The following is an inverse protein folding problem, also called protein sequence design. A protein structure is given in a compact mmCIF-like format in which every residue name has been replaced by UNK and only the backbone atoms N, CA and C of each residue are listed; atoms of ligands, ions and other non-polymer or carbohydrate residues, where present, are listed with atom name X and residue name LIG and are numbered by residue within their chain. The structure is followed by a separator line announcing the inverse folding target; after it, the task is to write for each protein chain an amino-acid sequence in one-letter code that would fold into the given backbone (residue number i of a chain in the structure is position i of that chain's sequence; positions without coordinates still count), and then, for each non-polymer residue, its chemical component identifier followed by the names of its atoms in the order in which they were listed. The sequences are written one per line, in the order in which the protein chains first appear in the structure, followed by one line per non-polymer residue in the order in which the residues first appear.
data_IF_770516417554
#
_entry.id   IF_770516417554
#
_cell.length_a   1.000
_cell.length_b   1.000
_cell.length_c   1.000
_cell.angle_alpha   90.00
_cell.angle_beta   90.00
_cell.angle_gamma   90.00
#
_symmetry.space_group_name_H-M   'P 1'
#
loop_
_entity.id
_entity.type
_entity.pdbx_description
1 polymer ?
#
# COMPACT_ATOMS: atom_id res chain seq x y z
N UNK A 1 -1.98 32.81 -29.56
CA UNK A 1 -2.17 32.83 -28.60
C UNK A 1 -1.46 31.72 -27.80
N UNK A 2 -0.60 31.60 -26.49
CA UNK A 2 0.28 30.51 -26.61
C UNK A 2 -0.25 30.32 -24.94
N UNK A 3 -0.82 29.36 -25.35
CA UNK A 3 -1.00 28.45 -23.51
C UNK A 3 -0.33 28.61 -22.76
N UNK A 4 -0.15 28.85 -21.60
CA UNK A 4 0.37 28.80 -20.63
C UNK A 4 0.18 27.28 -19.61
N UNK A 5 0.59 26.48 -20.19
CA UNK A 5 0.44 24.92 -19.48
C UNK A 5 0.93 25.59 -17.62
N UNK A 6 0.24 26.05 -17.06
CA UNK A 6 0.29 25.43 -15.30
C UNK A 6 0.71 23.94 -14.81
N UNK A 7 1.82 23.53 -15.07
CA UNK A 7 1.79 22.40 -14.26
C UNK A 7 1.72 22.38 -12.61
N UNK A 8 0.32 21.74 -12.34
CA UNK A 8 0.47 21.51 -11.18
C UNK A 8 1.22 20.81 -10.12
N UNK A 9 1.74 21.84 -9.51
CA UNK A 9 2.79 21.31 -7.91
C UNK A 9 2.42 20.02 -7.51
N UNK A 10 3.49 19.29 -7.68
CA UNK A 10 3.11 18.03 -6.79
C UNK A 10 3.87 17.75 -5.38
N UNK A 11 3.07 17.11 -5.20
CA UNK A 11 4.25 17.07 -2.92
C UNK A 11 4.73 16.69 -2.88
N UNK A 12 5.72 15.85 -4.17
CA UNK A 12 7.49 15.67 -4.27
C UNK A 12 7.97 17.01 -3.97
N UNK A 13 7.17 17.84 -4.96
CA UNK A 13 7.91 19.75 -5.03
C UNK A 13 7.60 20.17 -3.78
N UNK A 14 6.86 20.29 -3.14
CA UNK A 14 6.25 20.79 -1.58
C UNK A 14 7.24 20.00 -0.77
N UNK A 15 7.48 18.76 -0.79
CA UNK A 15 7.73 18.08 0.35
C UNK A 15 9.81 18.26 0.41
N UNK A 16 10.14 18.38 -0.93
CA UNK A 16 11.62 18.60 -1.48
C UNK A 16 11.80 20.19 -0.62
N UNK A 17 11.15 20.97 -0.30
CA UNK A 17 11.59 22.36 0.44
C UNK A 17 10.76 22.61 1.74
N UNK A 18 9.90 21.66 2.07
CA UNK A 18 9.42 22.03 3.31
C UNK A 18 8.83 20.08 4.06
N UNK A 19 9.08 20.20 5.36
CA UNK A 19 8.78 19.14 5.77
C UNK A 19 6.96 19.04 6.01
N UNK A 20 6.64 17.86 6.73
CA UNK A 20 5.46 17.93 7.10
C UNK A 20 5.18 18.81 8.62
N UNK A 21 6.11 18.72 9.65
CA UNK A 21 6.42 19.68 10.57
C UNK A 21 5.83 21.51 10.49
N UNK A 22 6.90 21.25 9.42
CA UNK A 22 6.90 22.85 8.87
C UNK A 22 5.37 23.20 8.45
N UNK A 23 4.12 22.27 7.67
CA UNK A 23 3.06 22.23 7.14
C UNK A 23 2.35 22.49 8.16
N UNK A 24 2.66 21.66 9.16
CA UNK A 24 1.70 21.50 10.40
C UNK A 24 2.24 22.61 11.64
N UNK A 25 2.98 23.16 11.52
CA UNK A 25 3.15 24.15 12.38
C UNK A 25 2.68 25.66 11.53
N UNK A 26 2.65 25.64 9.87
CA UNK A 26 2.10 26.52 9.47
C UNK A 26 0.97 26.85 9.36
N UNK A 27 -0.29 25.87 9.41
CA UNK A 27 -1.53 25.79 9.52
C UNK A 27 -2.29 25.44 10.89
N UNK A 28 -1.32 24.78 11.70
CA UNK A 28 -2.02 24.57 13.43
C UNK A 28 -1.21 25.57 14.40
N UNK A 29 -0.27 25.77 13.98
CA UNK A 29 1.24 26.41 15.22
C UNK A 29 1.41 25.40 15.67
N UNK A 30 1.57 23.72 15.47
CA UNK A 30 2.39 22.84 16.51
C UNK A 30 3.37 23.03 15.92
N UNK A 31 4.52 23.08 16.81
CA UNK A 31 6.10 22.69 16.56
C UNK A 31 6.52 21.44 17.44
N UNK A 32 5.60 20.59 18.27
CA UNK A 32 6.23 19.26 18.46
C UNK A 32 4.96 18.67 18.64
N UNK A 33 5.32 17.25 18.50
CA UNK A 33 4.22 16.12 18.90
C UNK A 33 5.41 15.25 19.74
N UNK A 34 4.43 14.39 20.40
CA UNK A 34 3.04 14.55 20.23
C UNK A 34 2.43 15.97 21.11
N UNK A 35 1.13 16.06 20.41
CA UNK A 35 0.28 16.92 21.02
C UNK A 35 -0.86 16.86 21.05
N UNK A 36 -2.04 17.21 22.24
CA UNK A 36 -3.23 17.48 22.14
C UNK A 36 -3.97 18.33 21.85
N UNK A 37 -5.40 18.38 21.43
CA UNK A 37 -6.07 19.43 21.16
C UNK A 37 -7.44 19.09 21.08
N UNK A 38 -8.59 20.27 21.08
CA UNK A 38 -10.08 19.81 20.63
C UNK A 38 -9.86 19.25 19.09
N UNK A 39 -10.82 18.98 18.73
CA UNK A 39 -10.97 18.21 17.23
C UNK A 39 -11.15 19.59 16.35
N UNK A 40 -10.36 19.53 15.22
CA UNK A 40 -10.82 20.29 13.90
C UNK A 40 -11.35 19.98 13.78
N UNK A 41 -12.48 19.01 13.24
CA UNK A 41 -13.15 18.29 12.22
C UNK A 41 -14.49 18.39 12.50
N UNK A 42 -14.80 19.12 13.91
CA UNK A 42 -16.06 18.88 15.09
C UNK A 42 -15.96 19.81 16.24
N UNK A 43 -16.93 20.25 17.16
CA UNK A 43 -17.28 20.73 17.94
C UNK A 43 -16.93 19.80 19.20
N UNK A 44 -16.07 20.55 19.88
CA UNK A 44 -15.07 19.48 21.28
C UNK A 44 -15.16 20.51 22.13
N UNK A 45 -15.24 19.73 23.43
CA UNK A 45 -15.36 20.41 24.50
C UNK A 45 -14.14 20.28 25.61
N UNK A 46 -13.49 18.89 25.13
CA UNK A 46 -12.05 18.60 25.93
C UNK A 46 -11.41 18.31 25.10
N UNK A 47 -9.86 17.97 24.83
CA UNK A 47 -8.63 17.35 24.11
C UNK A 47 -9.19 16.06 23.77
N UNK A 48 -9.47 15.96 22.59
CA UNK A 48 -10.02 14.63 22.08
C UNK A 48 -9.15 14.02 21.00
N UNK A 49 -8.70 15.28 20.56
CA UNK A 49 -7.26 15.24 19.37
C UNK A 49 -6.28 14.84 19.21
N UNK A 50 -5.48 14.01 18.92
CA UNK A 50 -4.03 13.68 18.96
C UNK A 50 -3.34 13.65 17.39
N UNK A 51 -2.44 14.71 17.63
CA UNK A 51 -1.51 14.79 16.39
C UNK A 51 0.21 14.09 16.93
N UNK A 52 0.68 13.22 16.34
CA UNK A 52 1.90 12.81 16.92
C UNK A 52 2.58 12.20 15.37
N UNK A 53 3.77 11.88 16.01
CA UNK A 53 4.74 10.56 14.77
C UNK A 53 5.28 9.52 15.14
N UNK A 54 5.18 8.60 14.13
CA UNK A 54 5.70 7.38 14.69
C UNK A 54 7.27 7.11 14.61
N UNK A 55 7.80 7.47 13.37
CA UNK A 55 9.31 7.85 12.91
C UNK A 55 10.17 9.28 12.79
N UNK A 56 9.13 10.42 13.36
CA UNK A 56 9.50 11.48 13.46
C UNK A 56 9.74 12.50 11.94
N UNK A 57 9.08 11.71 11.05
CA UNK A 57 8.93 12.42 9.80
C UNK A 57 7.77 12.59 9.40
N UNK A 58 6.82 11.49 9.47
CA UNK A 58 5.29 11.91 9.37
C UNK A 58 4.23 11.87 10.13
N UNK A 59 3.46 13.04 9.96
CA UNK A 59 2.55 13.47 10.96
C UNK A 59 0.98 12.80 11.05
N UNK A 60 0.61 12.39 11.82
CA UNK A 60 -0.39 11.48 12.20
C UNK A 60 -1.66 12.24 12.72
N UNK A 61 -2.79 12.16 12.78
CA UNK A 61 -3.93 12.21 13.72
C UNK A 61 -4.44 11.15 14.16
N UNK A 62 -5.13 10.95 15.14
CA UNK A 62 -6.53 10.49 15.77
C UNK A 62 -7.39 11.26 17.02
N UNK A 63 -8.74 11.27 16.31
CA UNK A 63 -9.82 12.02 17.29
C UNK A 63 -10.08 10.65 18.43
N UNK A 64 -9.94 10.66 19.20
CA UNK A 64 -9.93 9.41 20.64
C UNK A 64 -11.72 9.37 21.01
N UNK A 65 -12.48 10.07 20.30
CA UNK A 65 -13.89 10.33 20.74
C UNK A 65 -14.99 9.56 19.36
N UNK A 66 -14.46 9.82 18.26
CA UNK A 66 -14.87 9.20 17.21
C UNK A 66 -13.83 8.13 16.42
N UNK A 67 -12.65 7.72 16.63
CA UNK A 67 -11.98 6.75 16.14
C UNK A 67 -11.14 6.79 14.84
N UNK A 68 -11.71 7.89 14.44
CA UNK A 68 -11.08 8.36 13.16
C UNK A 68 -9.04 8.74 13.16
N UNK A 69 -9.01 8.32 12.33
CA UNK A 69 -7.18 8.49 12.58
C UNK A 69 -7.24 9.14 10.49
N UNK A 70 -5.60 9.56 10.33
CA UNK A 70 -4.89 9.80 9.16
C UNK A 70 -3.89 10.65 9.14
N UNK A 71 -3.22 10.91 7.90
CA UNK A 71 -1.80 11.51 7.84
C UNK A 71 -2.42 13.40 8.20
N UNK A 72 -1.62 14.24 7.93
CA UNK A 72 -1.45 15.37 8.07
C UNK A 72 -2.33 15.89 6.51
N UNK A 73 -2.14 15.31 5.90
CA UNK A 73 -3.21 15.67 4.45
C UNK A 73 -4.46 15.24 4.70
N UNK A 74 -4.31 14.41 5.14
CA UNK A 74 -6.34 13.92 5.28
C UNK A 74 -6.68 14.69 6.25
N UNK A 75 -6.40 15.13 7.70
CA UNK A 75 -6.62 16.13 8.24
C UNK A 75 -6.97 17.76 7.29
N UNK A 76 -5.56 18.09 6.69
CA UNK A 76 -5.91 18.90 5.42
C UNK A 76 -7.41 19.18 4.94
N UNK A 77 -7.17 18.18 4.10
CA UNK A 77 -8.02 17.77 3.12
C UNK A 77 -10.03 17.59 3.80
N UNK A 78 -9.59 17.43 4.61
CA UNK A 78 -11.18 17.55 5.10
C UNK A 78 -11.74 19.04 6.49
N UNK A 79 -10.55 19.69 6.57
CA UNK A 79 -10.41 20.25 6.96
C UNK A 79 -11.29 22.18 6.39
N UNK A 80 -10.30 21.76 5.14
CA UNK A 80 -10.80 22.26 4.03
C UNK A 80 -11.83 21.97 2.93
N UNK A 81 -12.38 21.06 2.81
CA UNK A 81 -13.06 19.83 2.05
C UNK A 81 -12.41 20.06 0.37
N UNK A 82 -11.77 19.72 0.62
CA UNK A 82 -10.84 19.97 -0.56
C UNK A 82 -10.02 18.86 -1.23
N UNK A 83 -10.23 18.26 -2.35
CA UNK A 83 -9.93 17.28 -2.68
C UNK A 83 -7.74 17.23 -2.85
N UNK A 84 -6.91 16.21 -2.85
CA UNK A 84 -5.38 16.01 -3.10
C UNK A 84 -4.79 16.82 -3.99
N UNK A 85 -5.15 17.39 -4.79
CA UNK A 85 -4.39 17.88 -6.09
C UNK A 85 -5.05 19.62 -5.25
N UNK A 86 -6.22 19.72 -5.08
CA UNK A 86 -6.38 21.12 -4.61
C UNK A 86 -5.44 21.33 -3.40
N UNK A 87 -5.58 20.52 -2.55
CA UNK A 87 -4.32 20.75 -1.37
C UNK A 87 -3.45 21.05 -1.58
N UNK A 88 -2.59 20.06 -2.54
CA UNK A 88 -0.98 20.41 -2.97
C UNK A 88 -0.98 21.66 -3.70
N UNK A 89 -1.71 22.21 -4.46
CA UNK A 89 -1.84 23.16 -5.00
C UNK A 89 -1.75 24.83 -3.85
N UNK A 90 -2.97 24.85 -2.70
CA UNK A 90 -3.06 25.17 -2.02
C UNK A 90 -1.68 25.59 -0.78
N UNK A 91 -1.29 24.22 -0.64
CA UNK A 91 -0.02 24.30 0.00
C UNK A 91 1.44 25.09 -0.37
N UNK A 92 1.29 24.79 -1.81
CA UNK A 92 2.09 25.87 -2.49
C UNK A 92 1.68 27.25 -2.64
N UNK A 93 0.53 27.56 -3.02
CA UNK A 93 0.42 28.69 -2.42
C UNK A 93 0.70 29.51 -1.39
N UNK A 94 0.27 28.85 -0.25
CA UNK A 94 -0.18 29.56 1.00
C UNK A 94 1.58 29.63 1.66
N UNK A 95 1.83 28.77 1.62
CA UNK A 95 3.56 28.68 1.90
C UNK A 95 4.51 29.06 0.61
N UNK A 96 4.20 29.86 -0.31
CA UNK A 96 4.98 30.65 -1.18
C UNK A 96 6.12 29.67 -1.89
N UNK A 97 5.58 28.54 -1.97
CA UNK A 97 6.46 27.50 -2.61
C UNK A 97 7.06 27.47 -4.46
N UNK A 98 7.83 28.56 -4.87
CA UNK A 98 8.17 28.69 -5.92
C UNK A 98 8.23 27.02 -6.90
N UNK A 99 7.45 26.21 -7.39
CA UNK A 99 7.16 25.24 -8.30
C UNK A 99 7.70 25.30 -10.17
N UNK A 100 8.89 26.32 -10.02
CA UNK A 100 9.59 26.77 -11.23
C UNK A 100 10.30 25.37 -11.40
N UNK A 101 10.28 25.06 -12.62
CA UNK A 101 11.68 23.87 -13.12
C UNK A 101 12.74 23.89 -12.54
N UNK A 102 13.18 23.43 -11.76
CA UNK A 102 14.57 22.87 -11.58
C UNK A 102 14.96 22.24 -12.99
N UNK A 103 15.55 22.32 -13.67
CA UNK A 103 16.63 21.49 -15.07
C UNK A 103 17.52 20.75 -13.46
N UNK A 104 17.24 19.60 -12.79
CA UNK A 104 18.42 19.12 -12.21
C UNK A 104 19.47 18.51 -13.41
N UNK A 105 20.30 18.95 -13.81
CA UNK A 105 21.47 17.78 -14.22
C UNK A 105 21.56 17.04 -13.30
N UNK A 106 21.90 15.55 -13.79
CA UNK A 106 21.79 14.69 -13.27
C UNK A 106 23.63 14.28 -12.70
N UNK A 107 23.82 15.02 -11.30
CA UNK A 107 24.81 14.79 -11.10
C UNK A 107 25.15 13.51 -10.72
N UNK A 108 25.70 12.36 -11.10
CA UNK A 108 25.98 11.27 -10.72
C UNK A 108 26.38 11.03 -9.54
N UNK A 109 25.63 10.97 -8.53
CA UNK A 109 26.60 10.51 -6.78
C UNK A 109 26.77 9.13 -7.20
N UNK A 110 27.89 9.14 -7.32
CA UNK A 110 28.49 7.31 -7.09
C UNK A 110 28.31 7.24 -6.05
N UNK A 111 27.13 5.92 -5.68
CA UNK A 111 27.38 5.26 -4.31
C UNK A 111 27.97 4.26 -4.57
N UNK A 112 29.56 4.42 -4.13
CA UNK A 112 30.17 2.94 -3.74
C UNK A 112 29.63 2.12 -3.02
N UNK A 113 28.31 1.35 -3.77
CA UNK A 113 28.30 0.38 -3.23
C UNK A 113 29.69 -1.00 -3.00
N UNK A 114 29.87 -1.09 -1.50
CA UNK A 114 30.24 -2.49 -1.60
C UNK A 114 29.41 -3.23 -2.12
N UNK A 115 29.58 -3.86 -2.70
CA UNK A 115 29.19 -5.31 -3.35
C UNK A 115 29.57 -6.81 -2.14
N UNK A 116 28.99 -6.71 -1.16
CA UNK A 116 29.36 -7.88 -0.44
C UNK A 116 28.45 -8.56 -1.55
N UNK A 117 29.10 -9.53 -2.03
CA UNK A 117 28.70 -10.70 -2.45
C UNK A 117 27.72 -11.50 -1.85
N UNK A 118 26.21 -11.18 -2.11
CA UNK A 118 25.40 -12.33 -1.24
C UNK A 118 25.90 -13.67 -1.83
N UNK A 119 26.17 -14.89 -1.26
CA UNK A 119 25.71 -15.86 -1.20
C UNK A 119 24.52 -16.42 -1.67
N UNK A 120 24.13 -16.48 -3.30
CA UNK A 120 22.80 -16.58 -3.42
C UNK A 120 22.27 -17.95 -2.64
N UNK A 121 20.94 -17.56 -1.96
CA UNK A 121 20.45 -18.20 -0.89
C UNK A 121 19.23 -19.12 -2.20
N UNK A 122 19.90 -20.13 -2.40
CA UNK A 122 18.67 -21.17 -3.15
C UNK A 122 17.55 -21.76 -2.26
N UNK A 123 16.39 -21.16 -2.39
CA UNK A 123 15.49 -21.50 -1.81
C UNK A 123 14.54 -22.68 -2.45
N UNK A 124 14.45 -24.21 -1.91
CA UNK A 124 13.45 -24.84 -2.89
C UNK A 124 12.79 -25.62 -1.47
N UNK A 125 10.70 -26.35 -2.24
CA UNK A 125 10.13 -25.98 -1.31
C UNK A 125 10.31 -27.95 -1.85
N UNK A 126 9.30 -28.80 -0.86
CA UNK A 126 8.65 -29.40 -0.65
C UNK A 126 7.39 -29.82 -0.82
N UNK A 127 6.86 -29.81 -1.99
CA UNK A 127 5.12 -29.37 -1.77
C UNK A 127 4.35 -30.64 -1.76
N UNK A 128 3.35 -30.66 -1.34
CA UNK A 128 1.97 -31.52 -0.58
C UNK A 128 0.79 -30.99 -1.87
N UNK A 129 -0.17 -32.18 -1.87
CA UNK A 129 -1.71 -31.90 -1.43
C UNK A 129 -2.11 -30.89 -0.80
N UNK A 130 -3.31 -30.29 -1.50
CA UNK A 130 -4.34 -29.22 -0.56
C UNK A 130 -5.23 -30.49 0.33
N UNK A 131 -5.53 -29.95 1.56
CA UNK A 131 -6.66 -30.86 2.18
C UNK A 131 -7.30 -29.53 2.47
N UNK A 132 -8.50 -30.28 3.29
CA UNK A 132 -9.73 -29.19 3.86
C UNK A 132 -9.01 -28.12 4.50
N UNK A 133 -8.34 -28.45 5.34
CA UNK A 133 -7.83 -27.90 6.35
C UNK A 133 -7.00 -26.56 5.72
N UNK A 134 -6.84 -26.30 4.57
CA UNK A 134 -5.97 -25.71 3.41
C UNK A 134 -7.26 -24.66 2.99
N UNK A 135 -8.17 -25.23 2.55
CA UNK A 135 -9.29 -24.89 2.11
C UNK A 135 -10.09 -24.09 2.74
N UNK A 136 -10.43 -24.27 4.34
CA UNK A 136 -10.95 -23.61 5.38
C UNK A 136 -10.02 -22.85 5.56
N UNK A 137 -8.80 -22.64 5.67
CA UNK A 137 -8.26 -21.63 5.84
C UNK A 137 -8.07 -20.21 4.74
N UNK A 138 -7.77 -20.83 3.87
CA UNK A 138 -7.90 -19.53 2.79
C UNK A 138 -9.46 -19.47 2.39
N UNK A 139 -10.74 -20.14 2.65
CA UNK A 139 -11.79 -19.65 2.39
C UNK A 139 -11.77 -18.65 3.77
N UNK A 140 -11.64 -18.83 5.08
CA UNK A 140 -12.08 -17.69 6.28
C UNK A 140 -11.20 -16.50 5.56
N UNK A 141 -10.79 -16.62 4.62
CA UNK A 141 -10.47 -14.99 4.86
C UNK A 141 -10.58 -14.35 3.24
N UNK A 142 -11.88 -15.34 2.88
CA UNK A 142 -12.78 -14.48 1.12
C UNK A 142 -11.59 -15.27 0.28
N UNK A 143 -10.67 -15.73 0.26
CA UNK A 143 -9.85 -16.19 -0.71
C UNK A 143 -10.02 -17.73 -1.84
N UNK A 144 -10.47 -17.74 -3.02
CA UNK A 144 -11.00 -18.48 -3.90
C UNK A 144 -9.79 -19.40 -4.12
N UNK A 145 -10.01 -20.75 -3.83
CA UNK A 145 -8.74 -22.09 -4.03
C UNK A 145 -8.74 -21.95 -5.57
N UNK A 146 -9.41 -21.93 -6.28
CA UNK A 146 -9.05 -21.94 -7.82
C UNK A 146 -8.48 -20.62 -8.25
N UNK A 147 -8.72 -19.73 -7.82
CA UNK A 147 -7.77 -18.29 -8.13
C UNK A 147 -6.44 -18.49 -7.16
N UNK A 148 -6.34 -19.03 -5.90
CA UNK A 148 -5.18 -19.72 -5.46
C UNK A 148 -3.97 -20.60 -6.33
N UNK A 149 -5.14 -21.55 -6.78
CA UNK A 149 -4.59 -22.42 -8.23
C UNK A 149 -3.52 -21.93 -8.89
N UNK A 150 -4.31 -21.27 -9.66
CA UNK A 150 -3.78 -20.29 -10.95
C UNK A 150 -3.29 -19.16 -10.38
N UNK A 151 -2.89 -18.66 -9.05
CA UNK A 151 -1.97 -17.75 -8.49
C UNK A 151 -0.92 -18.61 -8.80
N UNK A 152 -0.75 -19.53 -8.78
CA UNK A 152 0.87 -20.50 -8.41
C UNK A 152 0.99 -20.69 -6.56
N UNK A 153 -0.22 -20.88 -5.84
CA UNK A 153 0.30 -21.32 -4.82
C UNK A 153 -0.20 -22.50 -4.34
N UNK A 154 1.16 -23.20 -3.71
CA UNK A 154 0.82 -24.20 -3.68
C UNK A 154 1.25 -24.33 -1.54
N UNK A 155 0.35 -25.64 -1.16
CA UNK A 155 0.79 -26.14 0.42
C UNK A 155 2.42 -27.20 0.35
N UNK A 156 3.34 -27.02 1.14
CA UNK A 156 4.50 -27.08 1.61
C UNK A 156 3.94 -28.26 2.77
N UNK A 157 5.46 -28.70 2.43
CA UNK A 157 5.64 -29.96 3.79
C UNK A 157 6.93 -29.33 4.75
N UNK A 158 7.79 -29.16 3.60
CA UNK A 158 9.42 -28.91 3.98
C UNK A 158 9.83 -27.50 3.21
N UNK A 159 10.78 -26.51 3.76
CA UNK A 159 11.44 -25.59 3.38
C UNK A 159 13.12 -26.35 3.02
N UNK A 160 13.86 -25.97 1.90
CA UNK A 160 15.26 -26.45 1.81
C UNK A 160 15.80 -25.36 1.33
N UNK A 161 17.10 -24.81 1.94
CA UNK A 161 17.66 -23.15 2.24
C UNK A 161 19.15 -24.07 1.60
N UNK A 162 19.78 -23.71 0.41
CA UNK A 162 20.73 -23.94 0.36
C UNK A 162 21.87 -22.92 0.43
N UNK A 163 22.64 -22.62 1.04
CA UNK A 163 23.72 -21.56 1.64
C UNK A 163 24.93 -22.10 1.70
N UNK A 164 26.17 -21.73 1.03
CA UNK A 164 27.60 -21.86 1.02
C UNK A 164 27.54 -23.50 1.06
N UNK A 165 27.16 -23.90 -0.11
CA UNK A 165 27.12 -25.43 -0.58
C UNK A 165 26.73 -26.33 0.75
N UNK A 166 25.62 -25.86 1.45
CA UNK A 166 25.46 -26.71 2.42
C UNK A 166 23.88 -26.61 1.90
N UNK A 167 23.31 -27.54 1.97
CA UNK A 167 21.85 -27.82 1.92
C UNK A 167 21.22 -28.44 4.03
N UNK A 168 20.30 -27.48 3.90
CA UNK A 168 19.90 -27.21 5.19
C UNK A 168 18.09 -27.51 4.62
N UNK A 169 17.52 -28.78 5.31
CA UNK A 169 15.98 -29.01 5.12
C UNK A 169 15.08 -28.88 6.40
N UNK A 170 13.81 -28.09 6.51
CA UNK A 170 13.14 -27.66 7.70
C UNK A 170 11.82 -28.45 7.83
N UNK A 171 11.42 -28.77 8.56
CA UNK A 171 9.53 -29.02 8.20
C UNK A 171 9.25 -27.70 8.00
N UNK A 172 7.77 -27.38 7.59
CA UNK A 172 7.10 -26.55 7.65
C UNK A 172 5.70 -26.95 8.69
N UNK A 173 5.23 -25.78 8.84
CA UNK A 173 4.14 -25.75 10.01
C UNK A 173 2.74 -26.53 8.88
N UNK A 174 1.95 -27.24 9.51
CA UNK A 174 0.22 -27.58 9.14
C UNK A 174 0.33 -26.91 7.74
N UNK A 175 0.21 -25.43 8.62
CA UNK A 175 -0.13 -23.94 7.66
C UNK A 175 0.98 -23.13 6.71
N UNK A 176 1.79 -24.28 5.32
CA UNK A 176 2.16 -23.85 4.73
C UNK A 176 2.30 -23.57 3.69
N UNK A 177 2.41 -22.29 2.65
CA UNK A 177 2.83 -22.34 1.82
C UNK A 177 3.57 -21.43 0.73
N UNK A 178 4.00 -22.17 -0.20
CA UNK A 178 4.73 -21.26 -1.16
C UNK A 178 4.15 -20.75 -2.16
N UNK A 179 3.81 -19.59 -2.54
CA UNK A 179 3.87 -18.43 -3.81
C UNK A 179 5.30 -18.39 -4.89
N UNK A 180 4.94 -18.88 -5.96
CA UNK A 180 5.88 -18.96 -7.20
C UNK A 180 5.11 -17.73 -7.76
N UNK A 181 6.50 -16.54 -7.85
CA UNK A 181 6.41 -15.41 -8.62
C UNK A 181 7.70 -15.24 -9.79
N UNK A 182 7.42 -14.47 -10.81
CA UNK A 182 8.47 -14.54 -12.17
C UNK A 182 8.84 -13.02 -11.94
N UNK A 183 9.95 -13.23 -12.19
CA UNK A 183 10.52 -11.82 -12.67
C UNK A 183 11.39 -12.62 -14.02
N UNK A 184 10.57 -11.40 -14.99
CA UNK A 184 12.18 -11.51 -16.23
C UNK A 184 11.88 -13.42 -16.17
N UNK A 185 13.17 -13.96 -16.68
CA UNK A 185 13.03 -15.53 -17.08
C UNK A 185 13.24 -16.62 -15.49
N UNK A 186 13.44 -15.60 -14.35
CA UNK A 186 13.81 -16.36 -13.05
C UNK A 186 12.10 -16.54 -11.97
N UNK A 187 12.32 -17.45 -11.48
CA UNK A 187 11.30 -18.18 -10.83
C UNK A 187 12.00 -17.89 -9.35
N UNK A 188 11.21 -16.89 -8.50
CA UNK A 188 11.23 -16.70 -7.08
C UNK A 188 10.15 -17.17 -5.91
N UNK A 189 10.48 -17.29 -4.99
CA UNK A 189 9.32 -18.18 -3.82
C UNK A 189 9.67 -16.73 -2.64
N UNK A 190 8.64 -17.41 -2.09
CA UNK A 190 7.85 -16.77 -0.98
C UNK A 190 7.39 -17.65 -0.11
N UNK A 191 7.42 -18.20 1.05
CA UNK A 191 7.05 -19.01 1.59
C UNK A 191 6.09 -18.34 3.47
N UNK A 192 5.03 -18.43 3.27
CA UNK A 192 3.85 -17.98 4.31
C UNK A 192 3.64 -19.71 5.54
N UNK A 193 4.08 -18.82 6.51
CA UNK A 193 3.73 -19.74 7.38
C UNK A 193 2.90 -18.46 8.66
N UNK A 194 1.29 -19.00 8.58
CA UNK A 194 0.52 -18.10 9.46
C UNK A 194 0.64 -18.11 10.66
N UNK A 195 0.88 -18.94 11.30
CA UNK A 195 1.28 -19.34 13.15
C UNK A 195 2.18 -19.83 12.95
N UNK A 196 3.55 -19.27 12.48
CA UNK A 196 4.50 -19.80 13.00
C UNK A 196 5.15 -19.18 14.35
N UNK A 197 5.75 -20.00 15.90
CA UNK A 197 5.23 -19.39 16.94
C UNK A 197 6.86 -19.14 16.79
N UNK A 198 8.03 -19.47 16.05
CA UNK A 198 9.48 -18.96 15.97
C UNK A 198 9.84 -17.57 15.28
N UNK A 199 8.91 -17.15 14.80
CA UNK A 199 8.66 -15.89 13.86
C UNK A 199 9.12 -15.97 12.46
N UNK A 200 9.27 -16.96 12.24
CA UNK A 200 9.37 -17.17 10.42
C UNK A 200 8.64 -17.39 9.67
N UNK A 201 7.39 -16.11 9.98
CA UNK A 201 5.99 -16.21 9.28
C UNK A 201 6.41 -16.44 8.01
N UNK A 202 7.48 -15.26 7.25
CA UNK A 202 8.20 -15.32 6.05
C UNK A 202 9.15 -15.55 5.47
N UNK A 203 9.33 -16.42 4.56
CA UNK A 203 10.65 -16.70 3.99
C UNK A 203 10.54 -16.21 2.23
N UNK A 204 12.03 -15.64 2.09
CA UNK A 204 11.97 -15.66 0.55
C UNK A 204 13.06 -15.61 -0.15
N UNK A 205 12.69 -16.03 -1.61
CA UNK A 205 13.82 -15.44 -2.33
C UNK A 205 13.76 -14.45 -3.59
N UNK A 206 12.52 -13.89 -3.31
CA UNK A 206 12.54 -12.78 -3.47
C UNK A 206 13.05 -11.01 -3.38
N UNK A 207 13.58 -10.83 -4.40
CA UNK A 207 13.92 -9.34 -4.32
C UNK A 207 12.56 -8.16 -4.20
N UNK A 208 13.14 -6.80 -3.57
CA UNK A 208 11.88 -5.84 -3.94
C UNK A 208 11.26 -5.50 -4.69
N UNK A 209 11.81 -5.88 -6.22
CA UNK A 209 11.16 -5.66 -7.49
C UNK A 209 10.33 -6.55 -8.01
N UNK A 210 10.47 -7.65 -7.24
CA UNK A 210 9.30 -8.40 -7.55
C UNK A 210 8.09 -8.29 -7.39
N UNK A 211 7.20 -8.20 -8.51
CA UNK A 211 5.48 -7.92 -8.17
C UNK A 211 4.92 -8.89 -8.64
N UNK A 212 4.11 -9.27 -7.29
CA UNK A 212 3.40 -10.77 -7.13
C UNK A 212 1.80 -10.81 -7.91
N UNK A 213 1.77 -11.43 -8.66
CA UNK A 213 0.41 -11.94 -9.82
C UNK A 213 0.81 -11.13 -10.79
N UNK A 214 1.61 -10.40 -11.38
CA UNK A 214 2.06 -9.91 -12.70
C UNK A 214 1.97 -10.35 -13.79
N UNK A 215 2.38 -11.34 -13.95
CA UNK A 215 1.97 -12.74 -14.87
C UNK A 215 0.52 -13.17 -15.20
N UNK A 216 -0.44 -13.08 -13.84
CA UNK A 216 -1.61 -14.10 -13.85
C UNK A 216 -2.49 -12.95 -13.62
N UNK A 217 -2.81 -10.89 -13.99
CA UNK A 217 -3.22 -10.43 -14.44
C UNK A 217 -3.46 -10.24 -16.12
N UNK A 218 -4.78 -9.96 -16.41
CA UNK A 218 -4.96 -9.68 -17.86
C UNK A 218 -4.19 -9.12 -18.49
N UNK A 219 -3.77 -9.22 -19.85
CA UNK A 219 -2.76 -8.35 -20.63
C UNK A 219 -3.29 -6.62 -20.59
N UNK A 220 -4.48 -6.67 -20.83
CA UNK A 220 -5.12 -5.31 -20.86
C UNK A 220 -6.97 -5.23 -19.83
N UNK A 221 -6.93 -4.39 -19.53
CA UNK A 221 -8.54 -4.13 -18.82
C UNK A 221 -8.76 -2.72 -18.15
N UNK A 222 -9.75 -2.72 -17.99
CA UNK A 222 -10.06 -0.94 -17.48
C UNK A 222 -9.77 -0.58 -16.04
N UNK A 223 -10.00 -1.74 -14.83
CA UNK A 223 -9.25 -1.18 -13.39
C UNK A 223 -8.19 -2.22 -12.90
N UNK A 224 -7.39 -2.29 -12.28
CA UNK A 224 -6.11 -2.72 -11.50
C UNK A 224 -5.86 -2.40 -10.01
N UNK A 225 -6.40 -2.87 -9.15
CA UNK A 225 -5.56 -3.03 -7.31
C UNK A 225 -4.61 -3.43 -7.41
N UNK A 226 -3.60 -2.27 -6.65
CA UNK A 226 -1.89 -3.19 -5.99
C UNK A 226 -2.44 -3.14 -4.40
N UNK A 227 -2.06 -4.37 -4.24
CA UNK A 227 -2.39 -4.72 -2.56
C UNK A 227 -0.78 -4.99 -1.84
N UNK A 228 -1.25 -4.58 -0.52
CA UNK A 228 0.27 -5.11 0.13
C UNK A 228 0.67 -6.58 0.09
N UNK A 229 -0.47 -7.51 0.14
CA UNK A 229 -0.24 -8.76 0.27
C UNK A 229 -1.03 -9.70 -0.83
N UNK A 230 -0.46 -10.51 -0.81
CA UNK A 230 -1.17 -11.86 -1.96
C UNK A 230 -2.56 -12.01 -1.23
N UNK A 231 -2.62 -12.06 -0.10
CA UNK A 231 -4.03 -12.67 0.85
C UNK A 231 -5.09 -11.74 0.53
N UNK A 232 -4.88 -10.63 0.65
CA UNK A 232 -6.05 -9.14 0.49
C UNK A 232 -6.01 -9.08 -1.74
N UNK A 233 -5.19 -9.54 -2.13
CA UNK A 233 -4.95 -9.51 -3.78
C UNK A 233 -6.29 -10.81 -4.00
N UNK A 234 -5.47 -11.50 -3.86
CA UNK A 234 -6.91 -13.02 -4.20
C UNK A 234 -7.93 -12.83 -3.19
N UNK A 235 -8.17 -11.97 -1.96
CA UNK A 235 -9.40 -12.10 -1.54
C UNK A 235 -10.28 -10.72 -2.23
N UNK A 236 -9.65 -9.85 -2.74
CA UNK A 236 -10.29 -8.60 -3.61
C UNK A 236 -10.98 -9.00 -4.33
N UNK A 237 -9.96 -9.69 -5.40
CA UNK A 237 -10.49 -10.42 -6.71
C UNK A 237 -11.44 -11.66 -7.13
N UNK A 238 -11.18 -12.49 -5.41
CA UNK A 238 -12.18 -13.34 -5.94
C UNK A 238 -13.62 -12.89 -5.37
N UNK A 239 -14.10 -11.51 -5.00
CA UNK A 239 -15.63 -10.86 -4.12
C UNK A 239 -15.81 -10.10 -4.97
N UNK A 240 -14.62 -9.32 -5.37
CA UNK A 240 -15.07 -7.74 -6.37
C UNK A 240 -14.58 -8.10 -7.71
N UNK A 241 -13.68 -9.03 -8.10
CA UNK A 241 -13.61 -9.08 -9.79
C UNK A 241 -12.99 -8.08 -10.60
N UNK A 242 -12.01 -7.73 -9.93
CA UNK A 242 -11.24 -6.69 -9.94
C UNK A 242 -9.76 -7.35 -10.08
N UNK A 243 -9.06 -7.64 -11.22
CA UNK A 243 -7.90 -8.36 -11.33
C UNK A 243 -6.89 -7.34 -10.04
N UNK A 244 -5.74 -8.15 -9.34
CA UNK A 244 -5.45 -7.51 -8.08
C UNK A 244 -3.79 -7.80 -8.35
N UNK A 245 -2.48 -7.18 -8.40
CA UNK A 245 -1.29 -7.35 -8.06
C UNK A 245 -1.16 -6.67 -6.89
N UNK A 246 0.43 -7.75 -6.37
CA UNK A 246 0.53 -6.99 -5.08
C UNK A 246 2.09 -6.88 -4.80
N UNK A 247 2.91 -5.38 -3.72
CA UNK A 247 4.12 -5.82 -3.40
C UNK A 247 4.69 -6.74 -2.65
N UNK A 248 6.21 -6.75 -2.33
CA UNK A 248 6.38 -7.79 -1.69
C UNK A 248 6.88 -7.42 -0.25
N UNK A 249 6.60 -6.11 0.37
CA UNK A 249 6.88 -5.53 1.63
C UNK A 249 6.60 -4.09 1.31
N UNK A 250 6.04 -3.76 2.19
CA UNK A 250 5.45 -1.97 2.36
C UNK A 250 6.61 -1.27 1.72
N UNK A 251 7.72 -1.74 2.11
CA UNK A 251 8.88 -0.74 1.38
C UNK A 251 9.21 -0.77 -0.40
N UNK A 252 8.60 -1.37 -0.61
CA UNK A 252 8.94 -1.91 -2.26
C UNK A 252 8.19 -0.76 -3.17
N UNK A 253 9.50 -0.26 -3.57
CA UNK A 253 9.27 0.75 -5.12
C UNK A 253 8.61 -0.36 -6.19
N UNK A 254 7.58 0.64 -7.19
CA UNK A 254 7.49 -0.36 -8.44
C UNK A 254 8.69 0.69 -9.20
N UNK A 255 9.08 -0.53 -10.18
CA UNK A 255 10.29 0.51 -11.01
C UNK A 255 9.59 1.62 -11.97
N UNK A 256 9.87 2.35 -12.63
CA UNK A 256 9.33 3.35 -13.80
C UNK A 256 8.85 2.69 -14.87
N UNK A 257 9.66 1.30 -15.00
CA UNK A 257 9.29 0.68 -16.18
C UNK A 257 7.63 -0.28 -15.82
N UNK A 258 7.81 -0.64 -14.69
CA UNK A 258 6.74 -1.34 -14.20
C UNK A 258 5.60 -0.32 -14.49
N UNK A 259 5.72 1.06 -14.00
CA UNK A 259 4.40 2.03 -13.99
C UNK A 259 4.09 2.10 -15.34
N UNK A 260 4.65 2.42 -15.89
CA UNK A 260 4.73 2.44 -17.16
C UNK A 260 3.84 1.31 -18.12
N UNK A 261 4.31 0.43 -17.71
CA UNK A 261 3.80 -0.85 -19.10
C UNK A 261 2.47 -1.18 -18.08
N UNK A 262 2.02 -0.99 -16.39
CA UNK A 262 0.50 -1.08 -16.30
C UNK A 262 0.02 0.06 -16.35
N UNK A 263 0.48 1.20 -16.85
CA UNK A 263 -0.30 2.46 -17.00
C UNK A 263 -1.10 2.49 -18.85
N UNK A 264 -0.15 1.63 -19.25
CA UNK A 264 -0.41 1.12 -21.17
C UNK A 264 -1.50 0.32 -21.16
N UNK A 265 -1.73 -0.65 -19.96
CA UNK A 265 -2.21 -1.89 -19.81
C UNK A 265 -3.73 -1.81 -19.14
N UNK A 266 -4.23 -0.78 -17.94
CA UNK A 266 -5.18 -0.61 -17.94
C UNK A 266 -5.65 1.12 -17.30
N UNK A 267 -6.87 1.66 -17.89
CA UNK A 267 -7.53 2.58 -17.92
C UNK A 267 -7.16 3.19 -16.48
N UNK A 268 -7.57 2.47 -14.92
CA UNK A 268 -7.53 3.28 -14.02
C UNK A 268 -6.88 2.29 -13.16
N UNK A 269 -5.84 2.96 -12.50
CA UNK A 269 -4.96 1.83 -10.91
C UNK A 269 -5.24 2.24 -9.35
N UNK A 270 -5.47 1.58 -9.23
CA UNK A 270 -5.43 1.52 -7.90
C UNK A 270 -4.89 1.16 -6.61
N UNK A 271 -4.49 2.16 -5.72
CA UNK A 271 -3.20 1.56 -4.14
C UNK A 271 -4.84 0.98 -3.14
N UNK A 272 -4.86 -0.20 -3.26
CA UNK A 272 -5.66 -0.88 -1.84
C UNK A 272 -4.96 -1.64 -0.84
N UNK A 273 -4.13 -0.83 0.09
CA UNK A 273 -2.71 -1.31 1.22
C UNK A 273 -3.72 -1.21 2.32
N UNK A 274 -3.06 -1.90 3.47
CA UNK A 274 -3.53 -2.44 4.58
C UNK A 274 -4.32 -0.68 5.43
N UNK A 275 -5.06 -0.73 6.21
CA UNK A 275 -5.57 0.59 7.20
C UNK A 275 -4.87 1.05 7.74
N UNK A 276 -3.88 0.09 8.32
CA UNK A 276 -3.16 0.64 9.90
C UNK A 276 -1.94 1.30 9.10
N UNK A 277 -1.34 2.53 10.45
CA UNK A 277 -0.52 3.57 10.26
C UNK A 277 0.75 3.50 8.83
N UNK A 278 0.86 1.71 8.72
CA UNK A 278 2.38 1.35 7.96
C UNK A 278 1.69 1.31 6.63
N UNK A 279 0.67 0.53 6.62
CA UNK A 279 -0.37 0.53 5.10
C UNK A 279 -0.59 1.84 4.51
N UNK A 280 -0.86 2.84 5.27
CA UNK A 280 -0.99 4.05 5.15
C UNK A 280 -0.05 4.94 4.67
N UNK A 281 1.06 5.01 5.28
CA UNK A 281 2.14 5.68 4.74
C UNK A 281 2.71 5.15 3.78
N UNK A 282 2.72 3.69 3.18
CA UNK A 282 3.59 3.08 2.02
C UNK A 282 2.34 3.11 0.80
N UNK A 283 1.21 3.28 0.89
CA UNK A 283 0.33 3.63 0.03
C UNK A 283 0.02 4.76 -0.31
N UNK A 284 1.04 5.78 0.36
CA UNK A 284 0.67 7.11 0.10
C UNK A 284 2.43 7.46 -0.99
N UNK A 285 3.40 6.65 -0.23
CA UNK A 285 4.77 6.90 -1.21
C UNK A 285 4.81 5.92 -2.53
N UNK A 286 3.87 5.16 -2.34
CA UNK A 286 3.56 4.39 -3.73
C UNK A 286 2.84 5.49 -4.50
N UNK A 287 1.78 6.18 -4.23
CA UNK A 287 0.62 7.40 -4.61
C UNK A 287 1.79 8.50 -5.03
N UNK A 288 2.47 8.99 -4.25
CA UNK A 288 3.69 9.36 -4.51
C UNK A 288 4.34 9.15 -5.68
N UNK A 289 4.79 7.95 -6.14
CA UNK A 289 5.74 8.04 -7.20
C UNK A 289 4.76 7.72 -8.41
N UNK A 290 3.37 7.40 -8.05
CA UNK A 290 2.65 6.79 -9.66
C UNK A 290 1.91 7.79 -9.91
N UNK A 291 1.43 8.47 -8.85
CA UNK A 291 0.18 9.27 -9.66
C UNK A 291 -1.03 8.31 -8.92
N UNK A 292 -1.32 7.10 -8.64
CA UNK A 292 -2.43 6.56 -8.43
C UNK A 292 -3.07 6.61 -7.45
N UNK A 293 -4.68 6.50 -6.93
CA UNK A 293 -5.61 6.77 -6.47
C UNK A 293 -5.35 5.64 -5.17
N UNK A 294 -6.00 5.86 -3.83
CA UNK A 294 -5.84 5.28 -2.94
C UNK A 294 -7.45 4.88 -2.48
N UNK A 295 -7.23 3.34 -2.52
CA UNK A 295 -8.70 3.05 -1.89
C UNK A 295 -8.22 2.69 -0.50
N UNK A 296 -8.63 3.94 0.56
CA UNK A 296 -8.81 3.32 1.82
C UNK A 296 -9.61 2.45 2.68
N UNK A 297 -9.03 1.56 3.07
CA UNK A 297 -8.78 0.62 3.83
C UNK A 297 -9.50 0.65 5.30
N UNK A 298 -10.28 1.17 5.68
CA UNK A 298 -10.79 1.56 7.20
C UNK A 298 -10.67 0.34 8.05
N UNK A 299 -10.25 0.97 9.45
CA UNK A 299 -9.96 -0.06 10.60
C UNK A 299 -11.54 -0.20 11.11
N UNK A 300 -11.51 -1.80 10.99
CA UNK A 300 -12.94 -2.06 11.58
C UNK A 300 -13.06 -3.03 12.68
N UNK A 301 -12.74 -2.50 14.01
CA UNK A 301 -12.61 -3.53 15.47
C UNK A 301 -11.40 -3.97 14.72
N UNK A 302 -10.89 -5.33 14.75
CA UNK A 302 -9.85 -6.03 14.78
C UNK A 302 -9.17 -5.69 13.19
N UNK A 303 -9.91 -6.42 12.76
CA UNK A 303 -9.99 -6.39 10.71
C UNK A 303 -9.16 -4.48 10.74
N UNK A 304 -8.03 -4.93 9.78
CA UNK A 304 -6.86 -3.71 9.47
C UNK A 304 -6.60 -4.04 8.26
N UNK A 305 -6.84 -5.02 7.59
CA UNK A 305 -6.78 -5.33 6.39
C UNK A 305 -7.98 -5.66 5.32
N UNK A 306 -8.23 -6.20 4.42
CA UNK A 306 -9.64 -6.42 3.65
C UNK A 306 -10.16 -7.86 3.55
N UNK A 307 -8.55 -8.48 3.81
CA UNK A 307 -9.35 -10.58 3.95
C UNK A 307 -9.64 -9.96 5.22
N UNK A 308 -8.89 -9.10 6.36
CA UNK A 308 -9.19 -9.43 7.96
C UNK A 308 -11.44 -8.90 8.07
N UNK A 309 -11.55 -8.39 7.05
CA UNK A 309 -12.72 -7.58 6.96
C UNK A 309 -13.96 -8.60 6.98
N UNK A 310 -13.50 -9.55 5.68
CA UNK A 310 -13.42 -10.68 5.19
C UNK A 310 -14.15 -11.70 6.38
N UNK A 311 -12.68 -12.06 6.96
CA UNK A 311 -12.75 -12.86 7.95
C UNK A 311 -13.16 -12.61 9.48
N UNK A 312 -13.70 -11.54 9.41
CA UNK A 312 -14.34 -11.08 10.52
C UNK A 312 -15.76 -10.58 10.70
N UNK A 313 -16.53 -10.05 9.71
CA UNK A 313 -17.31 -9.46 9.12
C UNK A 313 -18.34 -10.23 8.00
N UNK A 314 -17.48 -11.00 7.02
CA UNK A 314 -17.97 -11.78 5.69
C UNK A 314 -18.13 -10.98 4.52
N UNK A 315 -18.60 -12.04 3.71
CA UNK A 315 -18.06 -11.45 2.27
C UNK A 315 -19.16 -10.07 1.94
N UNK A 316 -20.23 -9.86 2.10
CA UNK A 316 -21.09 -8.60 2.08
C UNK A 316 -20.33 -7.58 2.72
N UNK A 317 -19.83 -7.33 3.70
CA UNK A 317 -19.20 -6.08 4.51
C UNK A 317 -17.79 -6.08 3.92
N UNK A 318 -17.49 -6.99 3.25
CA UNK A 318 -16.07 -6.99 2.72
C UNK A 318 -16.47 -5.74 1.44
N UNK A 319 -17.34 -6.39 0.62
CA UNK A 319 -18.29 -6.08 -0.72
C UNK A 319 -18.39 -4.38 -0.14
N UNK A 320 -19.67 -4.06 1.43
CA UNK A 320 -19.56 -2.80 1.39
C UNK A 320 -19.17 -1.80 1.34
N UNK A 321 -17.74 -2.75 2.27
CA UNK A 321 -16.52 -1.47 2.54
C UNK A 321 -15.71 -0.65 1.60
N UNK A 322 -15.57 -2.00 0.18
CA UNK A 322 -14.34 -1.77 -0.75
C UNK A 322 -15.69 -0.75 -1.49
N UNK A 323 -17.00 -0.71 -1.66
CA UNK A 323 -17.41 0.14 -3.18
C UNK A 323 -17.76 1.47 -2.03
N UNK A 324 -17.63 1.38 -1.08
CA UNK A 324 -17.96 2.88 -0.17
C UNK A 324 -16.57 3.56 -0.73
N UNK A 325 -15.73 2.85 0.02
CA UNK A 325 -13.96 3.68 -0.41
C UNK A 325 -14.07 3.93 -1.33
N UNK A 326 -14.38 3.55 -2.76
CA UNK A 326 -14.29 3.01 -4.10
C UNK A 326 -14.73 4.16 -4.67
N UNK A 327 -16.26 4.38 -4.48
CA UNK A 327 -16.94 4.97 -4.66
C UNK A 327 -16.47 6.86 -4.44
N UNK A 328 -16.08 6.99 -3.29
CA UNK A 328 -14.98 8.37 -2.69
C UNK A 328 -13.82 8.45 -3.69
N UNK A 329 -13.55 7.81 -4.51
CA UNK A 329 -12.22 7.76 -5.14
C UNK A 329 -12.59 8.34 -6.42
N UNK A 330 -13.96 7.66 -6.85
CA UNK A 330 -14.30 7.40 -8.44
C UNK A 330 -14.73 8.89 -8.69
N UNK A 331 -15.57 9.66 -7.83
CA UNK A 331 -16.17 10.64 -7.70
C UNK A 331 -15.88 11.65 -6.31
N UNK A 332 -14.91 12.54 -6.45
CA UNK A 332 -14.57 13.47 -6.19
C UNK A 332 -15.51 14.61 -6.56
N UNK A 333 -16.34 14.84 -5.67
CA UNK A 333 -17.68 15.80 -5.09
C UNK A 333 -17.79 17.24 -6.87
N UNK A 334 -18.73 16.28 -7.07
CA UNK A 334 -19.24 16.96 -8.62
C UNK A 334 -20.38 18.16 -7.84
N UNK A 335 -20.28 18.41 -6.48
CA UNK A 335 -21.32 18.79 -6.11
C UNK A 335 -21.24 20.49 -5.27
N UNK A 336 -20.04 20.84 -6.23
CA UNK A 336 -19.65 22.65 -5.30
C UNK A 336 -19.53 23.44 -6.96
N UNK A 337 -20.24 22.64 -8.25
CA UNK A 337 -19.92 24.16 -9.19
C UNK A 337 -21.26 24.44 -9.12
N UNK A 338 -22.21 24.91 -8.85
CA UNK A 338 -23.20 25.72 -9.20
C UNK A 338 -23.38 27.09 -8.71
N UNK A 339 -23.16 28.30 -9.75
CA UNK A 339 -23.11 29.79 -9.42
C UNK A 339 -24.13 29.88 -9.01
N UNK A 340 -24.40 30.93 -7.46
CA UNK A 340 -24.98 31.79 -7.42
C UNK A 340 -24.47 32.64 -7.14
#
# INVERSE_FOLDING_TARGET
MISNGYTSATLKDILSKVDEGQILNFYFGITQVPFRMNSPLRTDSKPSFGIYSSDGVHIHYKDFATGEQGSLFDLLMQIYNISFTKLIDKISKDMNINTQQINISKSQIKHNSITISNSQIRLEVKTREWRNYDVEYWESYGCNINLLKYAEVYPISHKIIYKDNKRYTFACDKLAYCYIERKENNITKKIYQPYNKNGYKWTSSNDKSVVGLWSKIPETGDTLLICASLKDSVCLWSNIHIPCIYVQSENTELSDSAICCLQKRYNHIYIAFDGDSAGEIDAYNLRLKTGFEIIHCHIIDKAKDWSDIYHYFGKNRLIKEFNEAFNKVKMPDMDNDLPF
#
